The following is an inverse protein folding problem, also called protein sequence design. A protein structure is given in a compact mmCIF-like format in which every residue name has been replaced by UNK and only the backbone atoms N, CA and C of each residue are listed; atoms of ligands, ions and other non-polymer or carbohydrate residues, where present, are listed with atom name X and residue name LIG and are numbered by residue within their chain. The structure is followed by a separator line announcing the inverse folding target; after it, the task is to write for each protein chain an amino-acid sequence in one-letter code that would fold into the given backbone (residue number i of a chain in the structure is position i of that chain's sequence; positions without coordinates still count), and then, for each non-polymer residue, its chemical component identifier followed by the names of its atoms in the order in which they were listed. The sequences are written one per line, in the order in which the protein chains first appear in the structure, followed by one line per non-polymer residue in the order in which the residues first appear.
data_IF_064225647404
#
_entry.id   IF_064225647404
#
_cell.length_a   1.000
_cell.length_b   1.000
_cell.length_c   1.000
_cell.angle_alpha   90.00
_cell.angle_beta   90.00
_cell.angle_gamma   90.00
#
_symmetry.space_group_name_H-M   'P 1'
#
loop_
_entity.id
_entity.type
_entity.pdbx_description
1 polymer ?
#
# COMPACT_ATOMS: atom_id res chain seq x y z
N UNK A 1 21.82 -25.66 -17.99
CA UNK A 1 20.35 -25.44 -17.35
C UNK A 1 20.18 -25.38 -16.28
N UNK A 2 21.00 -25.27 -14.94
CA UNK A 2 20.02 -24.97 -13.43
C UNK A 2 20.18 -23.61 -13.29
N UNK A 3 20.70 -22.99 -13.98
CA UNK A 3 21.53 -21.75 -13.08
C UNK A 3 20.08 -21.13 -13.27
N UNK A 4 19.61 -20.59 -14.87
CA UNK A 4 18.36 -19.73 -15.36
C UNK A 4 17.03 -20.05 -13.83
N UNK A 5 17.07 -20.89 -13.90
CA UNK A 5 15.55 -21.55 -13.40
C UNK A 5 15.69 -21.15 -11.42
N UNK A 6 16.87 -21.43 -10.72
CA UNK A 6 17.53 -20.99 -9.47
C UNK A 6 17.73 -19.35 -9.80
N UNK A 7 17.73 -18.46 -10.52
CA UNK A 7 18.15 -17.20 -10.45
C UNK A 7 16.03 -16.33 -10.75
N UNK A 8 15.17 -17.12 -11.61
CA UNK A 8 13.85 -16.94 -11.84
C UNK A 8 13.33 -17.17 -10.46
N UNK A 9 13.31 -18.47 -9.97
CA UNK A 9 12.87 -18.54 -8.72
C UNK A 9 13.58 -17.61 -7.27
N UNK A 10 14.46 -17.38 -6.72
CA UNK A 10 14.88 -16.24 -6.05
C UNK A 10 14.47 -14.93 -6.76
N UNK A 11 13.99 -14.77 -8.03
CA UNK A 11 14.04 -12.90 -8.42
C UNK A 11 12.10 -13.41 -7.96
N UNK A 12 11.59 -14.36 -7.94
CA UNK A 12 9.87 -14.24 -7.93
C UNK A 12 9.60 -14.50 -6.40
N UNK A 13 10.45 -15.33 -5.68
CA UNK A 13 10.49 -14.93 -4.01
C UNK A 13 11.29 -13.46 -3.29
N UNK A 14 11.79 -13.00 -4.20
CA UNK A 14 12.33 -11.54 -3.58
C UNK A 14 11.48 -10.58 -4.16
N UNK A 15 10.59 -10.53 -5.07
CA UNK A 15 9.91 -10.02 -5.55
C UNK A 15 8.29 -9.98 -4.45
N UNK A 16 8.11 -10.93 -3.95
CA UNK A 16 6.71 -11.84 -3.22
C UNK A 16 7.54 -11.16 -1.74
N UNK A 17 8.46 -11.16 -0.75
CA UNK A 17 8.78 -10.38 0.06
C UNK A 17 9.09 -9.30 0.09
N UNK A 18 9.16 -8.52 -0.97
CA UNK A 18 9.35 -6.82 -1.18
C UNK A 18 7.57 -6.15 -0.71
N UNK A 19 6.72 -7.49 -1.85
CA UNK A 19 5.56 -7.21 -1.72
C UNK A 19 5.02 -7.18 -0.03
N UNK A 20 4.96 -8.30 -0.06
CA UNK A 20 4.49 -8.21 1.61
C UNK A 20 5.25 -7.38 2.60
N UNK A 21 6.76 -6.92 2.80
CA UNK A 21 6.95 -5.96 3.32
C UNK A 21 6.18 -4.63 2.78
N UNK A 22 6.20 -4.54 1.88
CA UNK A 22 5.69 -2.95 1.74
C UNK A 22 4.33 -2.85 1.75
N UNK A 23 3.10 -4.43 2.18
CA UNK A 23 1.97 -4.27 2.48
C UNK A 23 1.89 -3.88 4.03
N UNK A 24 3.04 -4.46 4.89
CA UNK A 24 3.10 -4.62 6.41
C UNK A 24 3.67 -2.98 6.54
N UNK A 25 4.64 -2.46 5.58
CA UNK A 25 4.82 -1.04 5.68
C UNK A 25 3.81 0.06 5.18
N UNK A 26 2.66 -0.42 4.53
CA UNK A 26 1.47 0.46 4.82
C UNK A 26 0.79 0.21 5.63
N UNK A 27 0.46 -0.69 6.17
CA UNK A 27 -0.82 -0.66 7.41
C UNK A 27 -0.23 -0.14 8.59
N UNK A 28 1.39 0.20 8.70
CA UNK A 28 2.49 0.52 9.65
C UNK A 28 2.00 2.56 9.78
N UNK A 29 2.05 2.67 8.30
CA UNK A 29 2.01 3.87 7.94
C UNK A 29 0.51 4.63 8.26
N UNK A 30 -0.62 3.53 7.83
CA UNK A 30 -1.62 4.04 8.26
C UNK A 30 -2.11 3.83 9.48
N UNK A 31 -1.62 3.19 10.78
CA UNK A 31 -1.55 3.18 11.87
C UNK A 31 -1.54 4.46 12.48
N UNK A 32 0.06 4.86 11.96
CA UNK A 32 0.22 6.52 12.37
C UNK A 32 -0.09 7.68 12.38
N UNK A 33 -1.39 7.40 10.83
CA UNK A 33 -2.16 8.23 10.39
C UNK A 33 -3.21 8.05 11.45
N UNK A 34 -3.88 7.15 11.95
CA UNK A 34 -5.24 6.84 13.13
C UNK A 34 -4.55 7.22 13.99
N UNK A 35 -3.40 7.15 14.48
CA UNK A 35 -3.03 7.81 16.00
C UNK A 35 -3.02 9.09 16.15
N UNK A 36 -3.08 9.65 15.33
CA UNK A 36 -2.51 10.90 14.78
C UNK A 36 -3.93 11.63 14.48
N UNK A 37 -4.82 11.15 14.51
CA UNK A 37 -6.72 11.33 13.94
C UNK A 37 -6.61 12.11 12.51
N UNK A 38 -5.18 11.81 11.57
CA UNK A 38 -5.36 12.66 10.03
C UNK A 38 -5.66 12.40 9.11
N UNK A 39 -6.91 10.84 9.57
CA UNK A 39 -7.39 10.65 8.08
C UNK A 39 -8.03 10.94 7.69
N UNK A 40 -9.26 11.73 8.41
CA UNK A 40 -10.58 12.36 8.70
C UNK A 40 -10.40 13.89 7.34
N UNK A 41 -8.80 14.46 7.55
CA UNK A 41 -8.43 15.59 7.32
C UNK A 41 -7.87 14.97 5.17
N UNK A 42 -7.47 14.06 5.05
CA UNK A 42 -7.16 13.75 3.49
C UNK A 42 -8.03 13.47 2.78
N UNK A 43 -7.79 13.48 1.77
CA UNK A 43 -8.48 13.61 0.19
C UNK A 43 -9.27 12.27 0.44
N UNK A 44 -10.59 12.14 -0.11
CA UNK A 44 -11.62 11.21 0.08
C UNK A 44 -10.55 10.09 -0.67
N UNK A 45 -10.27 10.38 -2.19
CA UNK A 45 -9.11 9.85 -2.73
C UNK A 45 -8.35 8.77 -1.69
N UNK A 46 -7.89 8.98 -0.56
CA UNK A 46 -7.38 8.50 0.10
C UNK A 46 -7.28 7.69 1.49
N UNK A 47 -8.50 8.52 2.13
CA UNK A 47 -9.24 7.87 2.86
C UNK A 47 -9.87 6.60 2.61
N UNK A 48 -10.14 6.44 0.87
CA UNK A 48 -11.17 4.83 0.36
C UNK A 48 -9.98 3.75 0.59
N UNK A 49 -8.56 4.58 0.06
CA UNK A 49 -7.41 3.61 0.05
C UNK A 49 -6.66 2.87 0.83
N UNK A 50 -6.87 4.23 2.22
CA UNK A 50 -6.77 3.65 3.69
C UNK A 50 -7.77 2.63 4.16
N UNK A 51 -8.97 2.73 4.00
CA UNK A 51 -10.42 1.66 4.14
C UNK A 51 -9.85 0.81 3.65
N UNK A 52 -9.81 1.00 2.09
CA UNK A 52 -9.71 -1.15 1.28
C UNK A 52 -8.55 -1.48 1.84
N UNK A 53 -7.27 -0.80 2.07
CA UNK A 53 -6.21 -1.56 2.69
C UNK A 53 -6.04 -2.18 4.03
N UNK A 54 -6.76 -1.67 4.75
CA UNK A 54 -7.14 -1.72 5.90
C UNK A 54 -7.88 -3.26 6.48
N UNK A 55 -9.34 -2.58 5.20
CA UNK A 55 -10.23 -4.19 4.96
C UNK A 55 -9.03 -5.43 4.25
N UNK A 56 -8.45 -5.46 3.43
CA UNK A 56 -7.77 -6.48 2.56
C UNK A 56 -5.93 -6.69 3.26
N UNK A 57 -5.77 -6.59 4.27
CA UNK A 57 -4.06 -6.76 4.29
C UNK A 57 -3.20 -7.30 4.00
N UNK A 58 -3.56 -8.43 3.46
CA UNK A 58 -3.28 -9.91 2.57
C UNK A 58 -3.37 -9.45 1.02
N UNK A 59 -3.70 -8.78 0.60
CA UNK A 59 -3.90 -7.94 -0.98
C UNK A 59 -3.00 -7.68 -1.39
N UNK A 60 -2.63 -7.96 -2.47
CA UNK A 60 -1.86 -7.31 -3.28
C UNK A 60 -2.17 -6.21 -4.06
N UNK A 61 -1.15 -5.58 -4.49
CA UNK A 61 -1.40 -3.59 -4.51
C UNK A 61 -2.23 -3.87 -6.43
N UNK A 62 -2.39 -5.55 -7.21
CA UNK A 62 -3.56 -5.30 -7.92
C UNK A 62 -4.83 -6.20 -7.69
N UNK A 63 -4.55 -6.68 -6.56
CA UNK A 63 -6.61 -6.89 -6.03
C UNK A 63 -6.80 -5.82 -5.51
N UNK A 64 -6.00 -4.95 -5.24
CA UNK A 64 -6.55 -3.61 -4.54
C UNK A 64 -6.59 -2.36 -5.56
N UNK A 65 -6.41 -2.39 -6.97
CA UNK A 65 -6.87 -1.90 -8.06
C UNK A 65 -8.38 -2.63 -8.02
N UNK A 66 -8.39 -3.49 -8.31
CA UNK A 66 -9.44 -4.83 -9.00
C UNK A 66 -10.92 -4.67 -8.15
N UNK A 67 -10.37 -4.06 -6.38
CA UNK A 67 -11.28 -4.57 -5.19
C UNK A 67 -11.63 -2.37 -5.37
N UNK A 68 -11.04 -1.79 -5.55
CA UNK A 68 -11.32 0.04 -5.88
C UNK A 68 -11.93 0.13 -6.67
N UNK A 69 -11.70 -0.35 -8.11
CA UNK A 69 -12.75 -0.62 -9.47
C UNK A 69 -14.04 -0.89 -9.29
N UNK A 70 -13.99 -2.21 -8.76
CA UNK A 70 -15.93 -2.63 -8.58
C UNK A 70 -16.92 -1.87 -7.45
N UNK A 71 -16.02 -1.08 -6.10
CA UNK A 71 -16.38 -0.85 -5.34
C UNK A 71 -16.86 1.33 -5.97
N UNK A 72 -15.58 1.78 -6.36
CA UNK A 72 -15.72 2.74 -6.95
C UNK A 72 -16.45 3.08 -8.41
N UNK A 73 -16.11 2.22 -9.19
CA UNK A 73 -16.29 2.40 -10.65
C UNK A 73 -15.03 3.05 -11.22
N UNK A 74 -14.15 3.36 -10.59
CA UNK A 74 -13.11 4.23 -10.86
C UNK A 74 -11.62 2.96 -11.21
N UNK A 75 -11.65 3.25 -12.34
CA UNK A 75 -9.86 2.80 -12.58
C UNK A 75 -8.60 3.34 -12.18
N UNK A 76 -8.04 2.26 -11.57
CA UNK A 76 -6.50 3.34 -11.19
C UNK A 76 -6.16 1.81 -11.61
N UNK A 77 -4.25 2.35 -11.93
CA UNK A 77 -2.94 1.55 -12.50
C UNK A 77 -2.14 0.94 -11.25
N UNK A 78 -1.91 0.25 -11.25
CA UNK A 78 -0.86 -0.39 -10.41
C UNK A 78 0.25 0.60 -10.21
N UNK A 79 0.37 1.63 -10.88
CA UNK A 79 1.42 2.60 -10.57
C UNK A 79 0.82 4.03 -10.11
N UNK A 80 -0.76 4.26 -10.35
CA UNK A 80 -1.50 4.86 -9.91
C UNK A 80 -1.94 4.72 -8.15
N UNK A 81 -1.91 3.29 -7.89
CA UNK A 81 -2.57 3.01 -6.67
C UNK A 81 -1.20 2.85 -5.63
N UNK A 82 -0.38 2.57 -6.35
CA UNK A 82 1.57 2.37 -5.53
C UNK A 82 1.57 4.10 -5.15
N UNK A 83 1.60 5.21 -6.03
CA UNK A 83 1.85 6.67 -5.68
C UNK A 83 0.77 7.20 -4.36
N UNK A 84 -0.47 6.93 -4.30
CA UNK A 84 -1.27 7.16 -3.46
C UNK A 84 -0.75 6.43 -2.03
N UNK A 85 -0.30 5.44 -2.28
CA UNK A 85 0.66 4.73 -0.83
C UNK A 85 1.83 5.31 -0.80
N UNK A 86 2.80 5.72 -1.27
CA UNK A 86 3.67 6.87 -1.57
C UNK A 86 3.37 8.06 -1.14
N UNK A 87 2.39 8.73 -0.84
CA UNK A 87 1.40 9.90 -0.44
C UNK A 87 1.29 9.44 1.15
N UNK A 88 0.28 8.78 1.02
CA UNK A 88 0.27 8.13 2.27
C UNK A 88 1.43 8.00 3.40
N UNK A 89 2.49 7.27 2.81
CA UNK A 89 3.87 7.15 4.02
C UNK A 89 4.08 8.61 4.25
N UNK A 90 4.47 9.20 2.92
CA UNK A 90 4.91 10.66 3.15
C UNK A 90 3.95 11.51 4.16
N UNK A 91 3.06 11.37 4.45
CA UNK A 91 1.90 11.90 5.39
C UNK A 91 2.30 11.36 6.65
N UNK A 92 2.44 10.18 6.92
CA UNK A 92 2.72 9.74 8.00
C UNK A 92 3.96 10.27 9.06
N UNK A 93 5.42 9.93 7.56
CA UNK A 93 6.67 10.29 8.24
C UNK A 93 6.49 12.08 8.56
N UNK A 94 5.53 12.46 8.07
CA UNK A 94 5.39 13.68 8.59
C UNK A 94 5.14 14.17 9.68
N UNK A 95 3.85 13.50 10.34
CA UNK A 95 3.28 13.27 11.37
C UNK A 95 4.40 13.08 12.84
N UNK A 96 5.01 11.48 12.45
CA UNK A 96 6.31 10.92 13.27
C UNK A 96 7.12 12.27 14.04
N UNK A 97 7.73 13.02 12.89
CA UNK A 97 8.63 14.31 13.06
C UNK A 97 7.91 14.82 13.79
N UNK A 98 6.77 14.92 14.38
CA UNK A 98 6.30 16.19 15.05
C UNK A 98 6.00 15.72 16.40
N UNK A 99 6.35 14.91 16.88
CA UNK A 99 5.92 13.65 17.98
C UNK A 99 7.48 13.81 18.89
N UNK A 100 8.41 14.29 18.32
CA UNK A 100 9.77 14.86 18.42
C UNK A 100 10.16 15.90 18.79
#
# INVERSE_FOLDING_TARGET
FSNSLQRMNNMDLANEVKAVAAASGQLDDIRILEENQKIETLDRKLQDIIILRKANPEASLMELCSIYERQTGEIVSKSGMKHRFVKIHELAMKEVKQDE
#
